data_IF_421883966269
#
_entry.id   IF_421883966269
#
_cell.length_a   1.000
_cell.length_b   1.000
_cell.length_c   1.000
_cell.angle_alpha   90.00
_cell.angle_beta   90.00
_cell.angle_gamma   90.00
#
_symmetry.space_group_name_H-M   'P 1'
#
loop_
_entity.id
_entity.type
_entity.pdbx_description
1 polymer ?
#
# COMPACT_ATOMS: atom_id res chain seq x y z
N UNK A 1 -37.60 7.92 0.95
CA UNK A 1 -36.75 6.89 1.74
C UNK A 1 -35.64 7.82 1.94
N UNK A 2 -35.11 7.79 3.54
CA UNK A 2 -34.58 8.45 4.04
C UNK A 2 -32.93 7.86 4.85
N UNK A 3 -32.12 7.99 3.19
CA UNK A 3 -30.48 7.02 3.39
C UNK A 3 -29.97 8.44 4.49
N UNK A 4 -29.45 7.61 5.70
CA UNK A 4 -29.23 8.15 6.96
C UNK A 4 -28.03 7.36 7.16
N UNK A 5 -27.25 6.57 6.16
CA UNK A 5 -25.84 5.47 6.18
C UNK A 5 -25.59 5.70 4.93
N UNK A 6 -25.16 6.77 4.38
CA UNK A 6 -23.66 6.42 3.76
C UNK A 6 -22.54 5.22 3.38
N UNK A 7 -22.28 4.96 2.69
CA UNK A 7 -20.95 3.76 2.97
C UNK A 7 -20.28 4.50 3.62
N UNK A 8 -19.90 3.32 4.72
CA UNK A 8 -18.73 3.35 5.58
C UNK A 8 -17.38 3.20 5.06
N UNK A 9 -16.64 4.25 5.02
CA UNK A 9 -15.14 3.75 4.31
C UNK A 9 -14.69 3.00 5.19
N UNK A 10 -13.92 1.57 4.34
CA UNK A 10 -13.36 0.65 5.50
C UNK A 10 -12.17 1.00 5.63
N UNK A 11 -11.67 1.22 7.24
CA UNK A 11 -10.55 1.22 7.78
C UNK A 11 -9.39 0.73 7.19
N UNK A 12 -8.00 1.52 7.33
CA UNK A 12 -7.12 1.16 6.20
C UNK A 12 -6.07 1.18 7.09
N UNK A 13 -4.99 0.44 6.80
CA UNK A 13 -3.45 1.40 7.77
C UNK A 13 -2.76 0.86 6.80
N UNK A 14 -1.80 2.33 6.64
CA UNK A 14 -0.37 2.44 6.01
C UNK A 14 0.81 1.58 6.80
N UNK A 15 1.46 0.59 5.93
CA UNK A 15 2.04 -0.04 6.75
C UNK A 15 3.26 -0.25 5.60
N UNK A 16 4.78 0.43 6.35
CA UNK A 16 5.49 0.80 5.81
C UNK A 16 6.78 -0.25 6.37
N UNK A 17 7.26 -1.34 5.54
CA UNK A 17 8.41 -2.08 5.80
C UNK A 17 9.73 -1.56 5.17
N UNK A 18 10.42 -1.27 6.10
CA UNK A 18 12.16 -0.94 5.57
C UNK A 18 12.95 -1.62 5.86
N UNK A 19 13.90 -0.86 5.72
CA UNK A 19 15.59 -2.17 6.38
C UNK A 19 15.46 -2.64 7.46
N UNK A 20 14.90 -1.71 8.76
CA UNK A 20 15.58 -2.02 9.87
C UNK A 20 13.94 -1.80 11.08
N UNK A 21 12.63 -1.71 10.69
CA UNK A 21 11.35 -1.59 11.25
C UNK A 21 10.83 -1.65 9.77
N UNK A 22 9.36 -2.28 11.04
CA UNK A 22 7.71 -2.02 10.44
C UNK A 22 7.28 -1.01 10.96
N UNK A 23 6.40 0.28 10.20
CA UNK A 23 6.09 1.20 10.99
C UNK A 23 4.47 0.63 10.23
N UNK A 24 3.67 1.46 11.29
CA UNK A 24 2.07 1.34 10.99
C UNK A 24 1.44 2.58 11.56
N UNK A 25 0.80 3.28 10.78
CA UNK A 25 0.07 4.57 10.79
C UNK A 25 -1.61 4.16 10.47
N UNK A 26 -2.56 4.63 10.87
CA UNK A 26 -3.93 4.53 10.71
C UNK A 26 -4.18 6.32 10.66
N UNK A 27 -5.31 6.38 9.49
CA UNK A 27 -5.34 8.13 9.46
C UNK A 27 -7.10 7.97 9.42
N UNK A 28 -7.86 8.30 9.91
CA UNK A 28 -9.20 8.89 9.80
C UNK A 28 -8.99 10.43 8.52
N UNK A 29 -10.37 10.84 8.14
CA UNK A 29 -10.86 11.80 7.46
C UNK A 29 -11.75 12.50 7.85
N UNK A 30 -12.31 13.56 8.50
CA UNK A 30 -13.57 14.40 8.67
C UNK A 30 -13.58 15.56 7.40
N UNK A 31 -14.72 15.64 6.96
CA UNK A 31 -15.13 16.44 6.17
C UNK A 31 -15.90 17.19 6.67
N UNK A 32 -15.10 18.95 7.02
CA UNK A 32 -15.84 19.98 7.66
C UNK A 32 -16.42 21.25 7.16
N UNK A 33 -16.76 22.22 7.55
CA UNK A 33 -16.89 23.58 6.91
C UNK A 33 -15.36 24.42 5.92
N UNK A 34 -14.50 23.98 7.07
CA UNK A 34 -12.95 24.38 6.26
C UNK A 34 -11.94 23.26 5.55
N UNK A 35 -12.58 22.24 4.99
CA UNK A 35 -11.99 21.18 4.48
C UNK A 35 -11.75 20.46 5.12
N UNK A 36 -10.59 19.21 3.95
CA UNK A 36 -10.06 17.96 4.55
C UNK A 36 -9.88 18.01 6.29
N UNK A 37 -10.11 17.54 7.02
CA UNK A 37 -9.45 17.61 8.48
C UNK A 37 -8.50 15.91 8.39
N UNK A 38 -7.36 15.64 8.83
CA UNK A 38 -6.93 14.70 8.65
C UNK A 38 -6.94 14.47 10.45
N UNK A 39 -6.95 12.92 10.91
CA UNK A 39 -6.50 12.65 12.11
C UNK A 39 -5.45 11.48 12.20
N UNK A 40 -4.36 11.21 13.21
CA UNK A 40 -3.78 9.87 13.63
C UNK A 40 -5.00 9.16 14.41
N UNK A 41 -5.15 8.06 13.85
CA UNK A 41 -5.58 7.10 15.08
C UNK A 41 -5.42 5.91 15.98
N UNK A 42 -4.19 5.44 15.05
CA UNK A 42 -3.39 4.68 15.90
C UNK A 42 -2.06 4.98 14.95
N UNK A 43 -0.71 4.25 15.58
CA UNK A 43 0.47 4.89 15.05
C UNK A 43 1.53 3.53 16.32
N UNK A 44 2.17 2.89 15.46
CA UNK A 44 2.88 1.82 16.26
C UNK A 44 4.42 1.52 15.24
N UNK A 45 5.69 1.27 15.79
CA UNK A 45 7.04 0.95 15.38
C UNK A 45 7.33 -0.48 16.02
N UNK A 46 7.47 -1.49 15.03
CA UNK A 46 8.61 -2.13 16.01
C UNK A 46 9.74 -2.82 14.67
N UNK A 47 11.32 -2.62 15.37
CA UNK A 47 12.20 -2.76 14.91
C UNK A 47 11.82 -4.64 14.01
N UNK A 48 12.69 -4.88 13.44
CA UNK A 48 12.89 -5.88 12.61
C UNK A 48 14.51 -6.35 12.79
N UNK A 49 14.59 -7.78 12.97
CA UNK A 49 15.97 -8.82 13.06
C UNK A 49 16.55 -7.97 11.94
N UNK A 50 18.21 -7.88 12.57
CA UNK A 50 19.00 -8.21 11.39
C UNK A 50 18.90 -9.06 10.36
N UNK A 51 19.06 -8.25 9.06
CA UNK A 51 19.06 -9.34 7.97
C UNK A 51 17.72 -9.95 7.65
N UNK A 52 16.83 -9.35 8.35
CA UNK A 52 15.26 -9.54 7.65
C UNK A 52 14.59 -9.37 6.97
N UNK A 53 15.45 -8.01 6.41
CA UNK A 53 15.22 -7.31 5.28
C UNK A 53 16.53 -6.92 4.67
N UNK A 54 16.70 -6.98 3.06
CA UNK A 54 17.90 -7.01 3.27
C UNK A 54 17.96 -6.34 1.51
N UNK A 55 18.52 -4.86 0.98
CA UNK A 55 18.46 -4.36 -0.20
C UNK A 55 17.27 -4.11 -0.93
N UNK A 56 16.00 -4.24 0.46
CA UNK A 56 14.53 -3.79 0.36
C UNK A 56 13.86 -5.32 -0.03
N UNK A 57 14.29 -6.10 -0.82
CA UNK A 57 14.14 -7.18 -0.53
C UNK A 57 13.62 -8.40 0.96
N UNK A 58 12.38 -8.44 1.11
CA UNK A 58 12.25 -9.70 2.28
C UNK A 58 12.70 -10.82 1.86
N UNK A 59 14.05 -11.10 2.87
CA UNK A 59 14.79 -12.33 3.28
C UNK A 59 14.54 -13.38 3.99
N UNK A 60 13.68 -12.83 5.07
CA UNK A 60 12.99 -13.80 6.50
C UNK A 60 11.43 -12.81 6.10
N UNK A 61 10.56 -14.19 5.63
CA UNK A 61 9.25 -13.44 5.42
C UNK A 61 8.41 -14.19 7.12
N UNK A 62 8.98 -14.99 7.44
CA UNK A 62 8.35 -15.81 9.09
C UNK A 62 8.38 -14.25 10.03
N UNK A 63 9.98 -14.03 10.52
CA UNK A 63 10.50 -12.65 10.97
C UNK A 63 9.72 -11.70 10.70
N UNK A 64 9.44 -11.35 9.36
CA UNK A 64 8.99 -9.83 8.89
C UNK A 64 7.29 -9.88 9.06
N UNK A 65 6.68 -11.13 9.51
CA UNK A 65 5.36 -11.49 9.53
C UNK A 65 4.88 -11.28 11.18
N UNK A 66 5.93 -11.94 11.76
CA UNK A 66 5.97 -11.64 12.82
C UNK A 66 5.71 -10.34 13.90
N UNK A 67 6.84 -9.39 13.29
CA UNK A 67 6.57 -8.28 13.32
C UNK A 67 5.33 -7.06 12.89
N UNK A 68 5.42 -7.51 12.23
CA UNK A 68 4.16 -7.13 11.24
C UNK A 68 2.75 -7.57 12.25
N UNK A 69 2.83 -8.76 12.85
CA UNK A 69 1.45 -9.01 13.73
C UNK A 69 1.89 -8.54 15.17
N UNK A 70 3.22 -7.93 15.86
CA UNK A 70 3.68 -7.12 16.49
C UNK A 70 3.17 -6.03 16.47
N UNK A 71 3.06 -5.24 15.29
CA UNK A 71 3.02 -3.93 15.05
C UNK A 71 1.56 -3.38 15.40
N UNK A 72 1.05 -4.60 14.61
CA UNK A 72 -0.91 -4.53 14.64
C UNK A 72 -1.26 -4.49 16.09
N UNK A 73 -0.75 -5.21 17.31
CA UNK A 73 -1.15 -5.44 18.39
C UNK A 73 -0.56 -4.61 18.94
N UNK A 74 0.00 -3.91 19.30
CA UNK A 74 0.92 -2.57 19.61
C UNK A 74 -0.08 -1.41 19.10
N UNK A 75 -0.37 -1.35 17.87
CA UNK A 75 -1.03 0.06 17.86
C UNK A 75 -2.76 0.00 17.76
N UNK A 76 -3.43 -1.02 18.16
CA UNK A 76 -4.58 -1.05 19.04
C UNK A 76 -5.31 -1.01 17.45
N UNK A 77 -5.06 -0.87 16.05
CA UNK A 77 -5.67 -1.01 15.36
C UNK A 77 -7.02 -1.78 14.90
N UNK A 78 -8.66 -1.74 14.63
CA UNK A 78 -8.95 -2.60 14.29
C UNK A 78 -9.28 -2.63 12.80
N UNK A 79 -8.18 -2.18 12.47
CA UNK A 79 -8.47 -2.22 10.78
C UNK A 79 -7.60 -3.28 10.29
N UNK A 80 -8.49 -4.05 9.40
CA UNK A 80 -7.78 -5.53 8.64
C UNK A 80 -7.11 -5.37 7.30
N UNK A 81 -7.14 -3.99 6.81
CA UNK A 81 -7.08 -3.75 4.99
C UNK A 81 -5.98 -3.09 5.47
N UNK A 82 -4.35 -3.49 4.05
CA UNK A 82 -3.54 -2.24 4.60
C UNK A 82 -3.25 -1.45 3.17
N UNK A 83 -2.14 -0.77 3.24
CA UNK A 83 -1.65 -0.27 1.88
C UNK A 83 0.13 -0.27 2.06
N UNK A 84 0.38 -1.28 1.46
CA UNK A 84 1.61 -0.97 1.41
C UNK A 84 2.48 -0.64 0.46
N UNK A 85 3.71 -0.80 -0.10
CA UNK A 85 4.63 0.13 -0.78
C UNK A 85 5.52 -1.10 -1.57
N UNK A 86 6.13 -0.93 -2.61
CA UNK A 86 7.67 -1.92 -3.16
C UNK A 86 8.35 -0.56 -3.40
N UNK A 87 9.75 -1.10 -3.21
CA UNK A 87 10.65 -0.29 -3.54
C UNK A 87 10.99 0.33 -4.99
N UNK A 88 11.13 1.81 -5.24
CA UNK A 88 10.96 2.27 -6.57
C UNK A 88 12.13 1.44 -7.28
N UNK A 89 12.97 1.12 -6.52
CA UNK A 89 14.21 0.22 -7.35
C UNK A 89 13.58 -0.76 -8.20
N UNK A 90 12.89 -1.33 -7.48
CA UNK A 90 11.51 -2.64 -8.14
C UNK A 90 10.73 -2.55 -9.09
N UNK A 91 10.75 -1.07 -9.30
CA UNK A 91 9.81 -0.08 -10.41
C UNK A 91 10.03 0.46 -11.37
N UNK A 92 9.69 0.36 -12.54
CA UNK A 92 9.81 1.00 -13.67
C UNK A 92 8.80 1.56 -14.18
N UNK A 93 8.65 2.92 -14.59
CA UNK A 93 7.59 3.73 -14.73
C UNK A 93 7.65 4.32 -15.91
N UNK A 94 6.80 3.61 -16.73
CA UNK A 94 6.78 4.43 -18.38
C UNK A 94 5.37 5.24 -18.93
N UNK A 95 5.38 6.54 -19.03
CA UNK A 95 4.35 6.37 -20.15
C UNK A 95 4.54 6.62 -21.59
N UNK A 96 3.44 6.00 -21.90
CA UNK A 96 2.98 5.21 -23.65
C UNK A 96 2.22 5.70 -24.22
N UNK A 97 2.63 6.02 -25.54
CA UNK A 97 0.79 6.74 -26.33
C UNK A 97 -0.09 5.52 -26.78
N UNK A 98 -1.12 5.79 -26.73
CA UNK A 98 -2.43 4.63 -27.61
C UNK A 98 -3.20 5.75 -28.05
N UNK A 99 -4.12 4.74 -28.64
CA UNK A 99 -5.10 5.08 -29.90
C UNK A 99 -6.07 5.47 -28.56
N UNK A 100 -6.72 6.61 -28.40
CA UNK A 100 -7.98 7.48 -27.35
C UNK A 100 -9.38 6.38 -28.37
N UNK A 101 -8.91 5.73 -28.89
CA UNK A 101 -10.51 4.93 -29.50
C UNK A 101 -10.95 3.68 -28.78
N UNK A 102 -9.80 3.28 -28.18
CA UNK A 102 -9.44 1.67 -27.68
C UNK A 102 -9.98 1.75 -26.05
N UNK A 103 -11.41 0.61 -25.89
CA UNK A 103 -11.64 -0.03 -24.76
C UNK A 103 -10.73 0.18 -23.46
N UNK A 104 -11.05 -0.07 -22.33
CA UNK A 104 -10.33 -0.79 -21.09
C UNK A 104 -9.14 -2.01 -21.19
N UNK A 105 -10.35 -3.09 -21.97
CA UNK A 105 -10.05 -4.30 -22.28
C UNK A 105 -8.97 -4.37 -23.56
N UNK A 106 -8.87 -3.85 -24.71
CA UNK A 106 -8.21 -3.62 -25.74
C UNK A 106 -7.23 -2.98 -25.21
N UNK A 107 -7.10 -1.82 -24.42
CA UNK A 107 -5.57 -1.25 -23.58
C UNK A 107 -4.84 -2.09 -23.05
N UNK A 108 -5.51 -2.88 -22.52
CA UNK A 108 -4.61 -4.02 -21.18
C UNK A 108 -3.87 -5.03 -21.82
N UNK A 109 -4.93 -5.18 -22.73
CA UNK A 109 -4.18 -6.75 -23.81
C UNK A 109 -3.20 -5.88 -24.73
N UNK A 110 -3.64 -4.43 -25.45
CA UNK A 110 -2.23 -3.89 -25.67
C UNK A 110 -0.73 -3.64 -25.17
N UNK A 111 -1.31 -3.41 -23.43
CA UNK A 111 -0.46 -3.08 -22.99
C UNK A 111 0.56 -4.49 -22.37
N UNK A 112 -0.14 -5.26 -22.76
CA UNK A 112 0.75 -6.43 -22.23
C UNK A 112 1.28 -7.10 -23.33
N UNK A 113 0.73 -7.06 -24.57
CA UNK A 113 1.89 -7.08 -25.85
C UNK A 113 2.57 -6.66 -25.74
N UNK A 114 3.01 -5.18 -25.71
CA UNK A 114 3.86 -3.92 -25.76
C UNK A 114 4.94 -4.25 -24.44
N UNK A 115 4.79 -5.04 -23.20
CA UNK A 115 5.33 -5.13 -22.20
C UNK A 115 7.01 -5.35 -22.23
N UNK A 116 6.89 -6.77 -22.83
CA UNK A 116 8.18 -7.02 -23.53
C UNK A 116 9.14 -5.97 -23.64
N UNK A 117 8.74 -5.36 -24.93
CA UNK A 117 9.61 -4.02 -24.89
C UNK A 117 9.86 -2.97 -24.09
N UNK A 118 9.81 -2.82 -23.19
CA UNK A 118 10.05 -1.95 -22.21
C UNK A 118 9.85 -2.54 -21.21
N UNK A 119 9.72 -3.98 -20.71
CA UNK A 119 9.78 -4.84 -19.54
C UNK A 119 10.60 -5.63 -19.17
N UNK A 120 12.14 -5.44 -18.64
CA UNK A 120 13.46 -6.69 -18.93
C UNK A 120 12.95 -7.52 -18.42
N UNK A 121 12.05 -8.27 -18.14
CA UNK A 121 11.72 -9.27 -17.31
C UNK A 121 10.77 -10.02 -17.72
N UNK A 122 10.58 -11.34 -17.61
CA UNK A 122 9.82 -12.61 -18.10
C UNK A 122 8.50 -12.14 -17.87
#
# INVERSE_FOLDING_TARGET
>A
MFAFFGPKKQAMVGVDISSTAVKLLELSKSSGRSGAQYRVESYAVEPLPANAVVEKNIADVEAVGQVIAKVVKRSGTRARLAAVAVSGSAVITKTITMPASLSDQEMEAQIQLEADQYIPYP
#
